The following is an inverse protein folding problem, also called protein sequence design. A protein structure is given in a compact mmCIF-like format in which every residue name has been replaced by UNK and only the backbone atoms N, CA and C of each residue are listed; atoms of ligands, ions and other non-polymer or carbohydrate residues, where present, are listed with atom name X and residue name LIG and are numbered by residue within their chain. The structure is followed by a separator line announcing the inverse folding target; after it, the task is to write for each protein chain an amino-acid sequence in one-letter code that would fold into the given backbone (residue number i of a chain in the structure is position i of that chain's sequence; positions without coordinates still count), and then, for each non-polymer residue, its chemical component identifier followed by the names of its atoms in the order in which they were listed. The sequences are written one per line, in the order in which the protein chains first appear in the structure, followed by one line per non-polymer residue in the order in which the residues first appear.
data_IF_168119030997
#
_entry.id   IF_168119030997
#
_cell.length_a   1.000
_cell.length_b   1.000
_cell.length_c   1.000
_cell.angle_alpha   90.00
_cell.angle_beta   90.00
_cell.angle_gamma   90.00
#
_symmetry.space_group_name_H-M   'P 1'
#
loop_
_entity.id
_entity.type
_entity.pdbx_description
1 polymer ?
#
# COMPACT_ATOMS: atom_id res chain seq x y z
N UNK A 1 21.05 -0.84 -9.05
CA UNK A 1 19.66 -1.71 -9.08
C UNK A 1 19.07 -2.25 -9.66
N UNK A 2 18.92 -3.31 -10.49
CA UNK A 2 18.35 -4.45 -11.61
C UNK A 2 17.29 -3.77 -12.39
N UNK A 3 16.24 -2.65 -11.60
CA UNK A 3 15.01 -1.75 -12.45
C UNK A 3 15.24 -1.09 -11.40
N UNK A 4 14.43 0.61 -11.89
CA UNK A 4 13.88 1.58 -11.20
C UNK A 4 12.14 0.95 -11.45
N UNK A 5 11.74 0.67 -12.72
CA UNK A 5 10.55 0.35 -12.32
C UNK A 5 9.84 -0.75 -11.72
N UNK A 6 10.94 -1.85 -11.36
CA UNK A 6 10.59 -2.99 -9.95
C UNK A 6 10.27 -1.94 -8.82
N UNK A 7 11.65 -0.88 -8.70
CA UNK A 7 11.18 -0.45 -7.23
C UNK A 7 9.91 0.54 -7.42
N UNK A 8 9.32 0.83 -8.11
CA UNK A 8 8.41 1.43 -7.91
C UNK A 8 7.19 0.19 -7.92
N UNK A 9 6.91 -0.65 -8.41
CA UNK A 9 6.55 -1.65 -8.55
C UNK A 9 6.23 -2.12 -6.55
N UNK A 10 7.69 -2.40 -5.93
CA UNK A 10 7.92 -2.73 -4.77
C UNK A 10 6.93 -1.69 -3.64
N UNK A 11 7.21 -0.20 -4.01
CA UNK A 11 6.71 0.58 -3.32
C UNK A 11 5.35 0.53 -3.10
N UNK A 12 4.75 0.30 -4.57
CA UNK A 12 3.00 0.45 -4.27
C UNK A 12 2.34 -0.48 -3.66
N UNK A 13 3.01 -1.60 -3.93
CA UNK A 13 2.48 -3.28 -3.22
C UNK A 13 2.87 -2.83 -1.85
N UNK A 14 4.13 -2.26 -1.25
CA UNK A 14 4.56 -2.69 -0.05
C UNK A 14 3.17 -1.01 0.76
N UNK A 15 3.22 0.15 0.01
CA UNK A 15 1.96 1.08 0.64
C UNK A 15 1.06 0.24 0.61
N UNK A 16 0.44 -0.08 -0.42
CA UNK A 16 -1.41 -1.12 -0.51
C UNK A 16 -1.26 -1.77 0.72
N UNK A 17 -0.49 -2.90 0.77
CA UNK A 17 -0.31 -3.66 1.81
C UNK A 17 -0.27 -2.90 3.55
N UNK A 18 0.06 -1.91 3.69
CA UNK A 18 0.41 -1.55 4.98
C UNK A 18 -0.81 -0.75 5.11
N UNK A 19 -1.20 -0.31 3.68
CA UNK A 19 -2.60 0.98 4.51
C UNK A 19 -3.63 -0.11 5.00
N UNK A 20 -3.91 -1.24 3.69
CA UNK A 20 -4.66 -2.37 4.16
C UNK A 20 -5.18 -3.50 5.87
N UNK A 21 -3.37 -3.44 6.12
CA UNK A 21 -2.90 -3.57 7.24
C UNK A 21 -3.46 -3.00 8.40
N UNK A 22 -2.97 -1.60 8.43
CA UNK A 22 -3.06 -0.54 9.44
C UNK A 22 -5.05 -0.65 9.55
N UNK A 23 -5.64 -0.45 8.88
CA UNK A 23 -6.77 0.09 8.76
C UNK A 23 -7.86 -1.34 9.01
N UNK A 24 -7.47 -2.47 8.98
CA UNK A 24 -7.97 -3.74 9.09
C UNK A 24 -7.92 -3.98 10.57
N UNK A 25 -6.67 -3.65 11.15
CA UNK A 25 -6.19 -3.38 12.64
C UNK A 25 -7.13 -2.25 13.28
N UNK A 26 -7.32 -1.09 13.09
CA UNK A 26 -8.14 -0.31 13.54
C UNK A 26 -9.25 -0.59 13.55
N UNK A 27 -9.89 -0.86 13.21
CA UNK A 27 -11.19 -1.50 13.23
C UNK A 27 -11.84 -2.54 14.07
N UNK A 28 -10.66 -3.37 13.51
CA UNK A 28 -10.74 -4.93 15.11
C UNK A 28 -9.99 -4.15 16.00
N UNK A 29 -9.53 -3.48 16.33
CA UNK A 29 -8.77 -2.63 18.04
C UNK A 29 -9.94 -2.10 18.20
N UNK A 30 -10.75 -1.03 17.58
CA UNK A 30 -12.34 0.00 17.67
C UNK A 30 -13.29 -1.34 18.08
N UNK A 31 -13.46 -2.30 17.99
CA UNK A 31 -14.53 -3.35 17.77
C UNK A 31 -14.25 -3.57 18.88
N UNK A 32 -13.48 -4.67 19.25
CA UNK A 32 -12.61 -5.19 20.45
C UNK A 32 -12.89 -4.24 21.65
N UNK A 33 -12.33 -3.31 21.58
CA UNK A 33 -12.74 -2.01 22.89
C UNK A 33 -14.10 -1.71 22.63
N UNK A 34 -14.97 -1.43 21.86
CA UNK A 34 -16.39 -1.25 22.02
C UNK A 34 -17.20 -2.64 22.91
N UNK A 35 -16.92 -4.06 21.94
CA UNK A 35 -17.44 -5.16 23.02
C UNK A 35 -17.34 -5.38 24.10
N UNK A 36 -15.85 -5.19 24.71
CA UNK A 36 -15.28 -5.69 26.32
C UNK A 36 -15.65 -4.31 26.73
N UNK A 37 -16.55 -3.49 26.81
CA UNK A 37 -16.74 -2.08 27.32
C UNK A 37 -18.70 -2.34 27.52
N UNK A 38 -19.04 -3.12 26.78
CA UNK A 38 -20.62 -3.22 26.42
C UNK A 38 -21.17 -3.66 27.35
N UNK A 39 -21.93 -2.66 28.75
CA UNK A 39 -22.73 -3.21 29.52
C UNK A 39 -24.10 -2.81 29.23
N UNK A 40 -24.97 -3.76 29.11
CA UNK A 40 -26.52 -3.70 29.42
C UNK A 40 -27.14 -2.90 30.33
N UNK A 41 -28.21 -2.53 29.99
CA UNK A 41 -29.03 -1.83 31.36
C UNK A 41 -29.26 -2.50 32.21
N UNK A 42 -28.86 -3.75 32.39
CA UNK A 42 -28.70 -4.59 33.76
C UNK A 42 -27.46 -4.59 34.18
N UNK A 43 -26.54 -4.44 33.87
CA UNK A 43 -25.02 -4.03 34.43
C UNK A 43 -24.26 -5.57 33.90
N UNK A 44 -24.60 -6.63 33.12
CA UNK A 44 -23.84 -7.89 32.72
C UNK A 44 -23.10 -7.05 31.06
N UNK A 45 -21.98 -8.11 31.16
CA UNK A 45 -21.61 -7.39 29.90
C UNK A 45 -22.39 -8.15 28.98
N UNK A 46 -22.90 -7.31 27.76
CA UNK A 46 -23.47 -7.82 26.70
C UNK A 46 -23.07 -8.81 25.58
N UNK A 47 -21.83 -8.70 25.39
CA UNK A 47 -20.64 -9.94 24.50
C UNK A 47 -19.75 -10.67 25.33
N UNK A 48 -20.05 -11.67 25.00
CA UNK A 48 -19.00 -12.87 25.33
C UNK A 48 -17.51 -13.03 24.26
N UNK A 49 -16.51 -13.34 25.12
CA UNK A 49 -14.93 -13.08 23.99
C UNK A 49 -15.57 -13.72 23.10
N UNK A 50 -15.66 -14.77 22.84
CA UNK A 50 -16.40 -16.04 21.89
C UNK A 50 -16.66 -14.70 20.53
N UNK A 51 -18.06 -14.00 21.29
CA UNK A 51 -18.48 -13.14 19.96
C UNK A 51 -17.39 -12.07 19.73
N UNK A 52 -16.87 -11.94 20.21
CA UNK A 52 -15.71 -10.81 19.88
C UNK A 52 -14.65 -11.58 18.93
N UNK A 53 -14.57 -12.76 19.65
CA UNK A 53 -13.48 -13.28 18.59
C UNK A 53 -14.13 -13.78 17.22
N UNK A 54 -15.39 -14.14 17.06
CA UNK A 54 -16.79 -14.32 15.64
C UNK A 54 -16.28 -13.13 15.09
N UNK A 55 -16.37 -11.80 15.79
CA UNK A 55 -16.59 -10.63 14.48
C UNK A 55 -15.25 -9.98 13.85
N UNK A 56 -14.20 -10.73 14.28
CA UNK A 56 -12.94 -10.38 14.14
C UNK A 56 -12.46 -11.03 13.01
N UNK A 57 -13.13 -12.36 13.05
CA UNK A 57 -12.57 -12.83 11.75
C UNK A 57 -12.55 -12.15 10.02
N UNK A 58 -13.72 -11.79 9.69
CA UNK A 58 -13.26 -10.84 9.07
C UNK A 58 -11.86 -9.87 8.04
N UNK A 59 -11.70 -9.32 9.71
CA UNK A 59 -10.63 -7.68 9.79
C UNK A 59 -9.20 -8.95 9.39
N UNK A 60 -9.20 -9.93 10.43
CA UNK A 60 -8.24 -11.07 10.09
C UNK A 60 -7.73 -11.23 8.58
N UNK A 61 -8.68 -11.32 7.99
CA UNK A 61 -8.44 -12.15 6.60
C UNK A 61 -7.84 -11.04 5.55
N UNK A 62 -9.00 -9.46 5.79
CA UNK A 62 -8.11 -8.20 5.49
C UNK A 62 -6.62 -8.05 6.03
N UNK A 63 -6.51 -8.89 6.90
CA UNK A 63 -5.29 -8.41 7.31
C UNK A 63 -3.74 -9.19 6.51
N UNK A 64 -4.39 -10.23 6.57
CA UNK A 64 -3.51 -11.59 5.58
C UNK A 64 -3.50 -10.96 3.88
N UNK A 65 -4.61 -10.02 3.73
CA UNK A 65 -4.51 -9.95 2.24
C UNK A 65 -3.37 -8.68 2.26
N UNK A 66 -3.44 -7.83 2.98
CA UNK A 66 -2.07 -6.88 3.38
C UNK A 66 -1.19 -7.09 3.70
N UNK A 67 -0.74 -8.24 4.27
CA UNK A 67 0.29 -8.97 4.55
C UNK A 67 0.84 -9.68 3.15
N UNK A 68 -0.30 -9.78 2.25
CA UNK A 68 0.84 -11.10 1.21
C UNK A 68 0.68 -10.06 -0.03
N UNK A 69 -0.05 -8.33 0.08
CA UNK A 69 0.80 -7.74 -1.07
C UNK A 69 1.97 -7.15 -0.49
N UNK A 70 2.13 -7.12 0.81
CA UNK A 70 3.33 -6.42 1.69
C UNK A 70 4.67 -7.70 1.38
N UNK A 71 4.60 -9.03 1.35
CA UNK A 71 5.76 -10.08 1.31
C UNK A 71 5.30 -9.94 -0.48
N UNK A 72 4.36 -9.93 -1.10
CA UNK A 72 4.62 -10.09 -2.67
C UNK A 72 5.87 -8.89 -3.00
N UNK A 73 5.36 -7.74 -3.01
CA UNK A 73 6.25 -6.23 -2.45
C UNK A 73 7.91 -7.03 -2.29
N UNK A 74 8.23 -7.30 -1.16
CA UNK A 74 8.90 -7.99 -0.83
C UNK A 74 9.69 -8.88 -1.52
N UNK A 75 9.13 -9.95 -2.16
CA UNK A 75 9.99 -10.51 -3.37
C UNK A 75 10.17 -10.31 -4.18
N UNK A 76 9.23 -9.05 -4.66
CA UNK A 76 9.79 -8.44 -6.05
C UNK A 76 11.09 -6.90 -5.39
N UNK A 77 11.40 -7.23 -4.60
CA UNK A 77 12.89 -6.27 -3.86
C UNK A 77 13.83 -7.34 -4.00
N UNK A 78 13.63 -8.59 -3.63
CA UNK A 78 14.52 -9.77 -2.96
C UNK A 78 15.20 -10.21 -4.67
N UNK A 79 14.34 -9.68 -5.49
CA UNK A 79 14.57 -10.55 -6.67
C UNK A 79 15.62 -9.47 -7.63
N UNK A 80 15.17 -8.14 -7.81
CA UNK A 80 16.18 -7.04 -7.87
C UNK A 80 17.36 -7.09 -7.38
N UNK A 81 17.31 -6.76 -6.48
CA UNK A 81 18.62 -7.13 -5.56
C UNK A 81 19.33 -8.51 -6.19
N UNK A 82 19.11 -9.69 -5.93
CA UNK A 82 19.63 -10.74 -6.51
C UNK A 82 20.17 -10.48 -8.01
N UNK A 83 19.15 -10.10 -8.95
CA UNK A 83 19.82 -10.07 -10.12
C UNK A 83 20.60 -8.53 -9.90
N UNK A 84 20.82 -7.72 -9.69
CA UNK A 84 22.08 -6.55 -9.45
C UNK A 84 23.10 -7.44 -8.86
N UNK A 85 23.08 -8.15 -8.04
CA UNK A 85 24.10 -9.44 -7.08
C UNK A 85 24.75 -10.16 -8.36
N UNK A 86 23.73 -10.91 -9.61
CA UNK A 86 24.24 -11.39 -10.20
C UNK A 86 24.80 -10.65 -11.55
N UNK A 87 25.20 -9.27 -11.48
CA UNK A 87 25.71 -8.46 -12.45
C UNK A 87 25.32 -8.18 -13.94
N UNK A 88 23.92 -8.47 -13.50
CA UNK A 88 22.82 -8.46 -15.17
C UNK A 88 22.48 -7.26 -14.78
N UNK A 89 23.02 -5.90 -15.77
CA UNK A 89 22.49 -4.65 -15.46
C UNK A 89 21.50 -5.15 -16.84
N UNK A 90 20.19 -4.18 -16.77
CA UNK A 90 18.99 -4.11 -17.43
C UNK A 90 19.12 -2.40 -17.68
N UNK A 91 19.32 -2.30 -19.04
CA UNK A 91 19.24 -1.35 -20.00
C UNK A 91 17.15 -1.02 -19.52
N UNK A 92 16.81 0.00 -18.75
CA UNK A 92 15.45 0.23 -19.29
C UNK A 92 15.24 1.93 -19.80
N UNK A 93 14.28 1.82 -20.61
CA UNK A 93 14.31 3.39 -21.35
C UNK A 93 13.92 4.01 -20.10
N UNK A 94 14.21 5.85 -19.93
CA UNK A 94 14.05 6.57 -19.23
C UNK A 94 12.32 6.45 -18.45
N UNK A 95 12.10 6.93 -17.38
CA UNK A 95 10.57 7.08 -16.96
C UNK A 95 10.18 8.06 -17.07
N UNK A 96 10.64 9.01 -17.50
CA UNK A 96 10.36 10.73 -18.37
C UNK A 96 10.80 10.72 -19.91
N UNK A 97 10.03 10.53 -20.92
CA UNK A 97 10.11 11.00 -21.98
C UNK A 97 8.63 11.62 -22.07
N UNK A 98 9.06 13.03 -21.53
CA UNK A 98 8.51 14.57 -22.45
C UNK A 98 8.83 14.20 -23.47
N UNK A 99 8.13 14.03 -24.37
CA UNK A 99 8.07 14.19 -25.82
C UNK A 99 8.21 15.78 -26.01
N UNK A 100 9.26 16.08 -26.24
CA UNK A 100 10.29 17.92 -26.10
C UNK A 100 9.46 17.93 -27.79
N UNK A 101 8.47 18.92 -27.60
CA UNK A 101 7.84 19.60 -28.66
C UNK A 101 8.36 21.28 -28.78
N UNK A 102 9.32 21.37 -29.58
CA UNK A 102 9.73 22.64 -29.83
C UNK A 102 8.84 23.57 -30.46
N UNK A 103 7.56 23.59 -30.85
CA UNK A 103 6.44 24.51 -31.24
C UNK A 103 5.79 24.88 -29.77
N UNK A 104 5.59 23.79 -28.94
CA UNK A 104 4.67 23.90 -27.48
C UNK A 104 6.08 24.35 -26.43
N UNK A 105 6.96 24.18 -26.37
CA UNK A 105 8.46 24.41 -25.09
C UNK A 105 8.94 25.78 -25.64
N UNK A 106 7.67 26.66 -26.28
CA UNK A 106 8.62 27.52 -26.18
C UNK A 106 8.16 28.79 -25.51
N UNK A 107 8.71 29.85 -24.79
CA UNK A 107 8.52 30.91 -23.62
C UNK A 107 7.39 31.45 -24.58
N UNK A 108 6.67 31.61 -23.84
CA UNK A 108 5.35 32.31 -24.36
C UNK A 108 5.88 34.15 -24.30
N UNK A 109 5.83 34.41 -25.89
CA UNK A 109 6.27 35.60 -26.67
C UNK A 109 5.21 36.57 -26.53
N UNK A 110 4.78 37.61 -25.62
CA UNK A 110 4.32 38.49 -25.38
C UNK A 110 3.36 39.15 -26.92
N UNK A 111 2.68 39.05 -27.39
CA UNK A 111 2.13 39.91 -28.39
C UNK A 111 1.82 41.19 -27.92
N UNK A 112 2.31 42.17 -28.46
CA UNK A 112 1.71 43.54 -28.07
C UNK A 112 0.49 43.79 -28.31
N UNK A 113 -0.67 44.51 -27.38
CA UNK A 113 -1.60 44.31 -27.69
C UNK A 113 -2.35 45.79 -28.24
N UNK A 114 -2.29 45.49 -29.85
CA UNK A 114 -2.61 46.72 -30.93
C UNK A 114 -3.94 47.45 -30.27
#
# INVERSE_FOLDING_TARGET
MYSMRMINWHFWLATLGIVFYTASMWVAGITQGLMWREYGADGYLVNSFADTVAALKPMYSLRVLGGLFYLSGAIVLVYNVWMTIAGKLREEAPMSDAKYDPQADRPITAVPAE
#
